data_IF_971136500234
#
_entry.id   IF_971136500234
#
_cell.length_a   1.000
_cell.length_b   1.000
_cell.length_c   1.000
_cell.angle_alpha   90.00
_cell.angle_beta   90.00
_cell.angle_gamma   90.00
#
_symmetry.space_group_name_H-M   'P 1'
#
loop_
_entity.id
_entity.type
_entity.pdbx_description
1 polymer ?
#
# COMPACT_ATOMS: atom_id res chain seq x y z
N UNK A 1 11.28 -3.33 4.51
CA UNK A 1 10.73 -2.28 4.22
C UNK A 1 10.81 -1.20 5.50
N UNK A 2 11.16 0.06 4.46
CA UNK A 2 11.17 0.89 5.50
C UNK A 2 10.25 1.58 6.62
N UNK A 3 10.45 1.15 8.40
CA UNK A 3 10.09 1.65 9.36
C UNK A 3 9.53 3.30 9.08
N UNK A 4 8.34 3.07 8.65
CA UNK A 4 7.38 4.85 9.69
C UNK A 4 7.23 4.79 10.89
N UNK A 5 7.59 5.19 11.75
CA UNK A 5 6.75 5.54 13.18
C UNK A 5 5.44 6.05 13.19
N UNK A 6 4.19 5.75 12.99
CA UNK A 6 3.12 6.34 12.92
C UNK A 6 3.52 8.04 13.46
N UNK A 7 2.87 9.22 12.55
CA UNK A 7 2.93 10.50 12.72
C UNK A 7 1.87 11.00 12.20
N UNK A 8 1.35 12.07 12.74
CA UNK A 8 0.15 13.02 12.39
C UNK A 8 1.26 14.11 11.58
N UNK A 9 0.37 14.12 10.62
CA UNK A 9 0.88 15.07 9.26
C UNK A 9 -0.52 16.06 8.89
N UNK A 10 0.24 17.32 8.29
CA UNK A 10 -0.95 18.22 7.87
C UNK A 10 -0.89 18.34 6.63
N UNK A 11 -1.65 18.10 5.39
CA UNK A 11 -1.76 18.21 3.95
C UNK A 11 -2.04 19.68 3.32
N UNK A 12 -1.61 20.07 2.28
CA UNK A 12 -1.66 21.18 1.86
C UNK A 12 -3.10 22.08 1.92
N UNK A 13 -4.17 21.10 1.87
CA UNK A 13 -5.52 21.60 2.33
C UNK A 13 -5.68 21.84 3.53
N UNK A 14 -4.56 21.57 4.50
CA UNK A 14 -5.31 22.03 6.03
C UNK A 14 -5.64 20.63 6.16
N UNK A 15 -5.85 19.55 6.19
CA UNK A 15 -6.30 18.08 6.61
C UNK A 15 -5.26 17.48 7.29
N UNK A 16 -6.21 16.79 8.15
CA UNK A 16 -4.63 16.17 8.82
C UNK A 16 -4.92 14.25 8.84
N UNK A 17 -3.49 13.84 7.97
CA UNK A 17 -3.81 12.15 8.38
C UNK A 17 -2.47 11.87 9.10
N UNK A 18 -2.64 10.39 9.20
CA UNK A 18 -2.05 9.50 9.75
C UNK A 18 -0.59 9.19 8.74
N UNK A 19 0.75 8.86 8.54
CA UNK A 19 1.40 8.21 8.11
C UNK A 19 1.76 7.41 9.38
N UNK A 20 1.93 6.00 8.71
CA UNK A 20 2.36 4.83 9.16
C UNK A 20 2.54 4.04 8.69
N UNK A 21 3.39 2.41 8.66
CA UNK A 21 3.42 1.17 8.15
C UNK A 21 2.22 0.85 8.01
N UNK A 22 1.35 -0.20 7.02
CA UNK A 22 0.66 -0.33 6.65
C UNK A 22 0.37 -2.20 7.55
N UNK A 23 -1.27 -2.37 7.87
CA UNK A 23 -1.51 -3.18 8.34
C UNK A 23 -2.04 -4.38 7.72
N UNK A 24 -2.17 -5.93 8.61
CA UNK A 24 -2.95 -6.78 7.71
C UNK A 24 -4.57 -6.21 7.17
N UNK A 25 -5.00 -5.38 8.21
CA UNK A 25 -6.80 -4.99 8.25
C UNK A 25 -6.42 -3.52 7.30
N UNK A 26 -5.34 -2.92 6.75
CA UNK A 26 -5.43 -2.21 5.56
C UNK A 26 -5.64 -2.84 4.10
N UNK A 27 -5.21 -4.30 4.01
CA UNK A 27 -4.99 -4.81 2.95
C UNK A 27 -6.11 -4.38 1.89
N UNK A 28 -7.29 -4.43 2.19
CA UNK A 28 -8.46 -4.37 1.25
C UNK A 28 -8.66 -2.49 0.82
N UNK A 29 -8.07 -1.77 1.50
CA UNK A 29 -8.41 -0.49 1.28
C UNK A 29 -6.89 -0.21 0.16
N UNK A 30 -5.28 -0.89 0.61
CA UNK A 30 -4.23 -0.67 -0.24
C UNK A 30 -5.05 -1.36 -1.57
N UNK A 31 -5.58 -2.21 -1.81
CA UNK A 31 -5.57 -3.12 -2.68
C UNK A 31 -6.81 -2.06 -3.62
N UNK A 32 -7.62 -1.78 -3.36
CA UNK A 32 -8.43 -0.70 -3.56
C UNK A 32 -8.07 0.58 -4.26
N UNK A 33 -7.21 1.42 -3.70
CA UNK A 33 -6.26 2.54 -3.99
C UNK A 33 -5.27 1.94 -5.40
N UNK A 34 -4.57 0.76 -4.89
CA UNK A 34 -4.02 0.33 -6.23
C UNK A 34 -4.80 0.25 -7.73
N UNK A 35 -5.93 -0.64 -7.24
CA UNK A 35 -6.87 -0.69 -8.75
C UNK A 35 -7.13 0.56 -8.94
N UNK A 36 -7.41 1.33 -8.25
CA UNK A 36 -8.08 2.93 -8.46
C UNK A 36 -6.73 3.49 -9.47
N UNK A 37 -5.56 3.80 -9.21
CA UNK A 37 -4.85 4.09 -9.20
C UNK A 37 -4.54 3.55 -11.04
N UNK A 38 -4.47 2.37 -10.42
CA UNK A 38 -3.57 1.75 -11.77
C UNK A 38 -4.75 2.26 -13.56
N UNK A 39 -6.05 2.20 -12.84
CA UNK A 39 -7.25 2.44 -13.99
C UNK A 39 -6.90 3.69 -14.31
N UNK A 40 -6.79 4.38 -13.72
CA UNK A 40 -6.81 5.93 -13.90
C UNK A 40 -5.49 6.55 -14.59
N UNK A 41 -4.51 5.91 -14.45
CA UNK A 41 -2.72 6.30 -14.94
C UNK A 41 -2.84 5.79 -15.86
N UNK A 42 -2.54 6.09 -16.68
CA UNK A 42 -1.85 5.69 -18.03
C UNK A 42 -0.37 5.54 -17.94
N UNK A 43 0.40 6.13 -16.95
CA UNK A 43 1.58 5.68 -16.74
C UNK A 43 1.93 4.76 -16.03
N UNK A 44 1.27 3.87 -15.51
CA UNK A 44 1.37 2.94 -14.39
C UNK A 44 2.11 2.20 -15.68
N UNK A 45 2.94 1.37 -15.12
CA UNK A 45 3.97 0.23 -15.71
C UNK A 45 2.89 -1.36 -15.37
N UNK A 46 1.43 -1.77 -14.65
CA UNK A 46 0.80 -2.61 -14.90
C UNK A 46 -0.33 -2.09 -15.54
N UNK A 47 -0.87 -2.54 -16.50
CA UNK A 47 -2.24 -2.60 -16.71
C UNK A 47 -3.49 -3.14 -16.04
N UNK A 48 -4.46 -2.43 -16.18
CA UNK A 48 -5.91 -3.10 -14.80
C UNK A 48 -5.87 -4.70 -15.03
N UNK A 49 -5.60 -5.39 -16.00
CA UNK A 49 -5.73 -6.98 -16.03
C UNK A 49 -4.56 -7.37 -16.35
N UNK A 50 -3.65 -6.82 -15.62
CA UNK A 50 -2.03 -7.39 -15.18
C UNK A 50 -2.17 -7.70 -13.41
N UNK A 51 -3.04 -6.40 -13.00
CA UNK A 51 -3.15 -6.46 -11.32
C UNK A 51 -4.36 -7.28 -11.09
N UNK A 52 -3.91 -8.63 -10.80
CA UNK A 52 -4.52 -9.59 -10.59
C UNK A 52 -4.54 -9.84 -9.44
N UNK A 53 -3.99 -9.58 -8.08
CA UNK A 53 -3.32 -9.56 -6.86
C UNK A 53 -4.72 -9.85 -5.92
N UNK A 54 -4.96 -10.87 -5.37
CA UNK A 54 -6.08 -10.97 -3.97
C UNK A 54 -5.79 -10.42 -3.31
N UNK A 55 -7.10 -10.17 -2.03
CA UNK A 55 -7.20 -9.71 -0.88
C UNK A 55 -6.05 -10.40 0.27
N UNK A 56 -5.98 -12.02 -0.04
CA UNK A 56 -5.46 -13.29 0.77
C UNK A 56 -3.75 -12.87 -0.11
N UNK A 57 -3.52 -12.50 -0.94
CA UNK A 57 -1.97 -12.11 -1.28
C UNK A 57 -1.35 -10.85 -0.61
N UNK A 58 -2.23 -10.19 -0.48
CA UNK A 58 -1.92 -8.52 -0.28
C UNK A 58 -2.35 -8.52 1.64
N UNK A 59 -2.66 -9.09 2.25
CA UNK A 59 -2.74 -9.89 3.52
C UNK A 59 -1.14 -10.65 3.94
N UNK A 60 -1.27 -11.67 3.32
CA UNK A 60 0.04 -12.35 3.35
C UNK A 60 1.35 -11.30 2.81
N UNK A 61 1.23 -10.61 1.86
CA UNK A 61 2.86 -9.40 1.42
C UNK A 61 2.65 -8.75 2.90
N UNK A 62 1.82 -8.03 2.85
CA UNK A 62 2.16 -7.18 4.37
C UNK A 62 2.31 -7.71 5.75
N UNK A 63 1.94 -9.18 5.79
CA UNK A 63 2.45 -9.94 7.15
C UNK A 63 3.61 -10.38 6.90
N UNK A 64 4.18 -10.97 5.88
CA UNK A 64 5.56 -11.06 5.77
C UNK A 64 6.40 -10.31 5.86
N UNK A 65 5.89 -8.47 5.38
CA UNK A 65 6.93 -7.55 5.08
C UNK A 65 7.21 -6.99 6.63
N UNK A 66 6.17 -7.43 7.27
CA UNK A 66 5.95 -6.94 8.93
C UNK A 66 7.31 -7.64 9.89
N UNK A 67 7.54 -8.98 9.46
CA UNK A 67 8.22 -10.21 9.70
C UNK A 67 9.77 -10.02 9.29
N UNK A 68 10.10 -9.65 8.28
CA UNK A 68 11.20 -9.27 8.25
C UNK A 68 11.34 -7.84 6.92
N UNK A 69 11.70 -7.03 7.94
CA UNK A 69 11.84 -5.66 7.44
C UNK A 69 13.16 -5.35 6.60
N UNK A 70 14.31 -6.53 6.28
CA UNK A 70 15.52 -6.43 5.33
C UNK A 70 15.59 -7.26 4.24
N UNK A 71 13.79 -7.47 4.11
CA UNK A 71 13.44 -8.16 2.76
C UNK A 71 13.46 -7.18 1.37
N UNK A 72 14.41 -7.65 0.52
CA UNK A 72 14.30 -6.46 -0.67
C UNK A 72 13.17 -6.91 -1.65
N UNK A 73 12.40 -5.30 -1.84
CA UNK A 73 11.52 -5.44 -2.43
C UNK A 73 12.03 -5.42 -3.76
N UNK A 74 11.75 -7.06 -4.43
CA UNK A 74 12.18 -7.32 -6.06
C UNK A 74 10.54 -7.55 -6.54
#
# INVERSE_FOLDING_TARGET
MAIIEPRTVTLKDGASCILRVPEVGDAEAVLAYARAHINENAGSISAPEEFTITLEEERKWIASHRDNPDDLLL
#
